data_IF_810021887508
#
_entry.id   IF_810021887508
#
_cell.length_a   1.000
_cell.length_b   1.000
_cell.length_c   1.000
_cell.angle_alpha   90.00
_cell.angle_beta   90.00
_cell.angle_gamma   90.00
#
_symmetry.space_group_name_H-M   'P 1'
#
loop_
_entity.id
_entity.type
_entity.pdbx_description
1 polymer ?
#
# COMPACT_ATOMS: atom_id res chain seq x y z
N UNK A 1 -9.21 14.38 -17.28
CA UNK A 1 -8.31 13.69 -16.50
C UNK A 1 -7.04 13.56 -17.27
N UNK A 2 -6.13 13.99 -16.91
CA UNK A 2 -4.80 13.65 -17.96
C UNK A 2 -4.28 11.92 -18.00
N UNK A 3 -3.62 11.32 -18.85
CA UNK A 3 -3.50 10.03 -19.01
C UNK A 3 -2.64 9.50 -17.83
N UNK A 4 -1.75 10.47 -17.57
CA UNK A 4 -0.98 9.51 -16.19
C UNK A 4 -2.10 9.99 -15.09
N UNK A 5 -3.02 10.39 -14.96
CA UNK A 5 -4.18 10.06 -13.18
C UNK A 5 -4.51 9.04 -13.98
N UNK A 6 -5.05 8.77 -15.08
CA UNK A 6 -6.18 7.93 -15.51
C UNK A 6 -5.41 6.40 -14.97
N UNK A 7 -3.99 6.43 -15.87
CA UNK A 7 -3.22 5.41 -15.55
C UNK A 7 -3.12 5.18 -13.85
N UNK A 8 -2.57 6.15 -13.31
CA UNK A 8 -2.91 5.89 -11.62
C UNK A 8 -3.87 5.04 -11.66
N UNK A 9 -5.42 5.87 -11.29
CA UNK A 9 -6.51 4.88 -10.96
C UNK A 9 -6.55 3.70 -11.61
N UNK A 10 -6.27 3.28 -12.80
CA UNK A 10 -6.40 1.61 -13.04
C UNK A 10 -5.28 0.87 -12.89
N UNK A 11 -4.27 1.48 -12.07
CA UNK A 11 -2.95 0.76 -12.18
C UNK A 11 -3.38 -0.52 -10.84
N UNK A 12 -2.85 -2.00 -11.40
CA UNK A 12 -3.18 -3.14 -10.65
C UNK A 12 -1.77 -3.24 -10.05
N UNK A 13 -1.45 -3.28 -8.63
CA UNK A 13 -0.42 -3.44 -7.86
C UNK A 13 -0.93 -4.46 -6.89
N UNK A 14 -0.44 -5.29 -7.02
CA UNK A 14 -0.24 -6.65 -5.97
C UNK A 14 0.72 -6.87 -4.93
N UNK A 15 0.23 -7.37 -3.76
CA UNK A 15 1.27 -7.39 -2.53
C UNK A 15 1.96 -8.55 -2.65
N UNK A 16 2.95 -9.11 -1.96
CA UNK A 16 3.44 -9.82 -1.82
C UNK A 16 2.64 -11.29 -1.74
N UNK A 17 1.55 -11.38 -1.37
CA UNK A 17 0.83 -12.41 -1.33
C UNK A 17 0.09 -12.46 -2.89
N UNK A 18 -0.05 -11.55 -3.76
CA UNK A 18 -0.84 -11.18 -4.63
C UNK A 18 -2.41 -10.46 -4.84
N UNK A 19 -2.58 -10.15 -3.14
CA UNK A 19 -3.67 -9.60 -3.39
C UNK A 19 -4.17 -7.81 -3.82
N UNK A 20 -4.91 -7.24 -4.64
CA UNK A 20 -4.67 -6.00 -5.20
C UNK A 20 -4.80 -5.07 -4.45
N UNK A 21 -3.63 -4.06 -4.13
CA UNK A 21 -3.98 -3.20 -3.07
C UNK A 21 -4.24 -1.70 -3.99
N UNK A 22 -5.08 -1.12 -2.91
CA UNK A 22 -5.71 -0.08 -3.29
C UNK A 22 -5.22 1.39 -2.42
N UNK A 23 -5.13 1.80 -2.89
CA UNK A 23 -5.47 3.55 -2.08
C UNK A 23 -6.70 3.50 -0.77
N UNK A 24 -5.45 3.46 0.51
CA UNK A 24 -6.50 3.33 1.92
C UNK A 24 -6.24 2.19 2.11
N UNK A 25 -5.86 0.94 1.40
CA UNK A 25 -5.64 -0.40 1.78
C UNK A 25 -4.24 -0.41 3.53
N UNK A 26 -4.56 -1.26 4.50
CA UNK A 26 -4.11 -1.46 5.42
C UNK A 26 -2.68 -2.47 5.44
N UNK A 27 -1.73 -2.50 5.47
CA UNK A 27 -0.86 -3.54 5.07
C UNK A 27 0.33 -3.01 5.95
N UNK A 28 0.97 -4.66 5.82
CA UNK A 28 2.27 -4.89 7.05
C UNK A 28 3.16 -4.70 6.31
N UNK A 29 4.43 -3.58 6.57
CA UNK A 29 5.74 -3.81 5.88
C UNK A 29 6.94 -3.86 7.06
N UNK A 30 8.22 -3.19 6.47
CA UNK A 30 9.24 -3.12 7.09
C UNK A 30 9.68 -1.88 7.05
N UNK A 31 10.36 -1.59 8.18
CA UNK A 31 10.80 -0.30 8.28
C UNK A 31 12.53 -0.78 8.22
N UNK A 32 12.89 0.56 7.88
CA UNK A 32 14.48 0.70 7.58
C UNK A 32 15.13 -0.49 8.74
N UNK A 33 14.70 -0.80 9.80
CA UNK A 33 15.22 -1.18 11.02
C UNK A 33 14.90 -2.68 10.68
N UNK A 34 13.87 -2.96 9.98
CA UNK A 34 13.80 -4.53 9.49
C UNK A 34 12.73 -4.76 10.94
N UNK A 35 11.48 -3.59 11.39
CA UNK A 35 10.76 -3.79 12.66
C UNK A 35 9.75 -3.72 12.00
N UNK A 36 8.03 -4.65 11.94
CA UNK A 36 7.20 -4.86 11.04
C UNK A 36 6.36 -3.55 11.82
N UNK A 37 5.74 -3.16 11.13
CA UNK A 37 5.28 -1.75 11.34
C UNK A 37 3.89 -1.57 9.89
N UNK A 38 2.69 -1.26 10.15
CA UNK A 38 1.76 -1.26 10.03
C UNK A 38 1.48 0.41 8.87
N UNK A 39 0.97 0.17 7.87
CA UNK A 39 0.90 1.08 6.82
C UNK A 39 -0.84 1.21 6.32
N UNK A 40 -0.39 2.50 5.66
CA UNK A 40 -1.88 2.57 5.04
C UNK A 40 -1.07 3.11 3.42
N UNK A 41 -1.64 2.38 2.33
CA UNK A 41 -1.58 2.75 1.06
C UNK A 41 -2.03 4.02 0.68
N UNK A 42 -1.09 5.06 0.26
CA UNK A 42 -1.86 6.85 0.01
C UNK A 42 -1.75 6.44 -1.63
N UNK A 43 -0.51 5.86 -2.03
CA UNK A 43 -0.82 5.90 -3.64
C UNK A 43 -0.10 4.79 -4.01
N UNK A 44 -0.69 4.51 -5.69
CA UNK A 44 0.23 3.57 -6.07
C UNK A 44 1.04 4.13 -7.45
N UNK A 45 2.49 4.17 -7.34
CA UNK A 45 3.29 4.38 -8.64
C UNK A 45 3.05 3.27 -9.86
N UNK A 46 4.48 3.44 -10.73
CA UNK A 46 4.57 2.74 -11.60
C UNK A 46 5.10 1.42 -11.01
N UNK A 47 6.25 1.71 -10.20
CA UNK A 47 6.92 0.92 -9.70
C UNK A 47 6.48 0.48 -7.84
N UNK A 48 6.48 1.23 -7.40
CA UNK A 48 6.75 1.83 -5.89
C UNK A 48 5.48 2.18 -5.31
N UNK A 49 5.09 1.83 -4.31
CA UNK A 49 3.86 2.13 -3.49
C UNK A 49 4.30 3.29 -2.47
N UNK A 50 3.21 4.60 -2.34
CA UNK A 50 3.73 5.13 -1.18
C UNK A 50 3.06 5.05 -0.22
N UNK A 51 3.65 5.01 1.12
CA UNK A 51 2.77 4.45 2.25
C UNK A 51 2.49 5.34 3.35
N UNK A 52 2.05 5.19 4.37
CA UNK A 52 2.42 6.38 5.77
C UNK A 52 1.78 5.00 6.21
N UNK A 53 2.43 5.87 7.77
CA UNK A 53 2.34 5.04 8.98
C UNK A 53 0.48 5.07 9.34
N UNK A 54 0.44 4.11 9.62
CA UNK A 54 -1.24 4.08 10.18
C UNK A 54 -1.64 4.44 11.42
N UNK A 55 -0.09 5.00 12.67
CA UNK A 55 -0.97 5.35 13.43
C UNK A 55 -0.89 6.93 13.27
N UNK A 56 -0.05 7.69 12.62
CA UNK A 56 -0.11 8.94 12.15
C UNK A 56 -0.36 9.66 11.38
N UNK A 57 -0.08 9.00 10.35
CA UNK A 57 -0.48 9.49 8.38
C UNK A 57 0.50 10.67 8.16
N UNK A 58 1.67 10.90 8.75
CA UNK A 58 2.04 12.12 8.60
C UNK A 58 3.22 11.66 7.80
N UNK A 59 4.01 10.85 7.94
CA UNK A 59 5.08 10.01 7.14
C UNK A 59 4.88 9.11 6.41
N UNK A 60 5.30 9.65 4.87
CA UNK A 60 5.48 8.73 3.91
C UNK A 60 6.64 8.40 3.79
N UNK A 61 6.22 7.23 2.59
CA UNK A 61 7.97 6.17 2.92
C UNK A 61 7.66 5.52 1.44
N UNK A 62 8.29 5.49 0.51
CA UNK A 62 8.30 5.19 -0.71
C UNK A 62 8.80 2.96 -0.22
N UNK A 63 7.93 1.92 -0.70
CA UNK A 63 8.13 0.96 -0.68
C UNK A 63 7.86 0.43 -1.88
N UNK A 64 8.64 -1.07 -1.99
CA UNK A 64 7.99 -2.17 -2.82
C UNK A 64 7.08 -3.06 -2.72
N UNK A 65 6.11 -2.70 -3.48
CA UNK A 65 4.49 -3.72 -3.43
C UNK A 65 4.81 -4.95 -2.85
N UNK A 66 6.10 -6.19 -3.60
CA UNK A 66 6.36 -7.06 -3.03
C UNK A 66 6.94 -7.35 -1.27
N UNK A 67 6.97 -6.20 -1.00
CA UNK A 67 7.29 -6.14 0.44
C UNK A 67 6.42 -6.40 1.10
N UNK A 68 5.07 -6.07 0.72
CA UNK A 68 4.14 -5.49 1.82
C UNK A 68 2.86 -6.72 1.82
N UNK A 69 2.22 -6.65 2.99
CA UNK A 69 1.16 -8.23 3.10
C UNK A 69 0.09 -6.95 3.44
N UNK A 70 -1.09 -7.34 2.88
CA UNK A 70 -2.43 -6.88 2.65
C UNK A 70 -3.31 -7.44 4.29
N UNK A 71 -3.70 -6.38 5.03
CA UNK A 71 -4.41 -7.38 5.74
C UNK A 71 -5.82 -6.79 5.55
N UNK A 72 -6.68 -7.19 6.11
CA UNK A 72 -8.41 -6.87 6.08
C UNK A 72 -8.55 -6.43 7.78
N UNK A 73 -9.25 -5.33 7.35
CA UNK A 73 -9.48 -4.20 8.87
C UNK A 73 -11.03 -4.89 9.07
N UNK A 74 -10.73 -4.91 10.73
CA UNK A 74 -12.46 -5.23 11.08
C UNK A 74 -12.65 -6.15 11.05
N UNK A 75 -11.71 -7.30 10.31
CA UNK A 75 -11.67 -8.78 10.20
C UNK A 75 -13.31 -9.44 8.87
N UNK A 76 -13.75 -8.18 8.18
CA UNK A 76 -14.06 -8.15 7.18
C UNK A 76 -13.62 -8.93 6.06
N UNK A 77 -14.33 -10.00 5.68
CA UNK A 77 -13.43 -10.59 4.46
C UNK A 77 -13.80 -10.32 3.31
N UNK A 78 -13.75 -10.35 2.56
CA UNK A 78 -13.97 -9.72 1.66
C UNK A 78 -12.93 -9.98 0.48
N UNK A 79 -12.79 -10.66 -0.03
CA UNK A 79 -12.28 -10.52 -1.12
C UNK A 79 -11.60 -11.20 -1.31
#
# INVERSE_FOLDING_TARGET
MTRKEYEELHRVVKDKLGHQLHVGDLVIGYDYSNNVELYRVKRLCAKKVVVVRASNNTWGNYTYPDRLIKIKEDGISED
#
